data_IF_859864533734
#
_entry.id   IF_859864533734
#
_cell.length_a   1.000
_cell.length_b   1.000
_cell.length_c   1.000
_cell.angle_alpha   90.00
_cell.angle_beta   90.00
_cell.angle_gamma   90.00
#
_symmetry.space_group_name_H-M   'P 1'
#
loop_
_entity.id
_entity.type
_entity.pdbx_description
1 polymer ?
#
# COMPACT_ATOMS: atom_id res chain seq x y z
N UNK A 1 7.05 40.87 -7.96
CA UNK A 1 8.98 40.95 -8.42
C UNK A 1 8.58 39.29 -8.80
N UNK A 2 9.23 39.69 -10.31
CA UNK A 2 9.12 38.54 -11.55
C UNK A 2 10.34 37.61 -11.19
N UNK A 3 10.16 36.25 -10.90
CA UNK A 3 11.08 34.62 -10.25
C UNK A 3 12.18 34.87 -10.95
N UNK A 4 12.75 35.46 -12.40
CA UNK A 4 13.74 35.58 -13.51
C UNK A 4 14.56 36.75 -13.02
N UNK A 5 14.34 37.42 -11.87
CA UNK A 5 15.39 38.64 -11.52
C UNK A 5 16.55 38.20 -10.29
N UNK A 6 16.25 36.46 -10.30
CA UNK A 6 17.07 35.92 -8.83
C UNK A 6 18.40 35.50 -9.63
N UNK A 7 19.20 35.83 -9.25
CA UNK A 7 20.84 35.55 -9.44
C UNK A 7 21.07 33.83 -9.87
N UNK A 8 20.67 33.12 -9.77
CA UNK A 8 20.79 31.73 -9.94
C UNK A 8 19.50 31.32 -11.12
N UNK A 9 18.46 31.79 -10.93
CA UNK A 9 17.75 32.04 -12.44
C UNK A 9 18.54 32.38 -13.83
N UNK A 10 18.92 33.72 -13.47
CA UNK A 10 19.77 33.88 -14.86
C UNK A 10 20.83 33.46 -14.87
N UNK A 11 21.59 32.85 -14.10
CA UNK A 11 22.44 31.86 -14.15
C UNK A 11 22.55 30.65 -14.87
N UNK A 12 21.65 29.58 -14.82
CA UNK A 12 20.81 28.88 -15.19
C UNK A 12 20.53 28.67 -16.64
N UNK A 13 19.34 29.89 -16.81
CA UNK A 13 18.93 30.44 -18.14
C UNK A 13 20.24 30.78 -19.14
N UNK A 14 21.07 31.45 -18.84
CA UNK A 14 22.34 31.83 -19.31
C UNK A 14 22.89 30.47 -19.96
N UNK A 15 23.22 29.30 -18.95
CA UNK A 15 23.55 28.38 -19.30
C UNK A 15 23.47 27.63 -20.07
N UNK A 16 22.04 27.73 -20.54
CA UNK A 16 21.08 26.89 -21.55
C UNK A 16 21.52 27.43 -22.57
N UNK A 17 21.09 29.04 -22.64
CA UNK A 17 21.10 29.86 -23.88
C UNK A 17 22.73 29.43 -24.34
N UNK A 18 23.36 29.43 -23.94
CA UNK A 18 24.98 29.80 -24.38
C UNK A 18 25.33 28.22 -24.65
N UNK A 19 24.72 27.00 -24.20
CA UNK A 19 24.62 25.78 -24.84
C UNK A 19 25.86 24.92 -24.01
N UNK A 20 26.18 25.57 -22.72
CA UNK A 20 26.83 25.53 -21.36
C UNK A 20 26.51 24.20 -21.12
N UNK A 21 25.17 23.35 -21.06
CA UNK A 21 24.28 22.68 -20.62
C UNK A 21 22.91 21.99 -21.61
N UNK A 22 23.37 21.15 -22.22
CA UNK A 22 22.48 20.25 -23.17
C UNK A 22 20.48 20.48 -22.45
N UNK A 23 20.52 21.25 -23.53
CA UNK A 23 18.59 21.64 -23.41
C UNK A 23 17.84 20.36 -23.55
N UNK A 24 18.09 19.37 -22.75
CA UNK A 24 17.26 18.41 -22.52
C UNK A 24 16.65 17.87 -20.84
N UNK A 25 16.46 17.20 -20.52
CA UNK A 25 15.78 17.12 -19.25
C UNK A 25 16.90 16.23 -18.44
N UNK A 26 17.69 15.63 -18.62
CA UNK A 26 19.38 15.63 -18.25
C UNK A 26 19.91 16.40 -17.70
N UNK A 27 20.22 17.08 -19.09
CA UNK A 27 21.45 18.59 -18.60
C UNK A 27 20.83 19.59 -17.68
N UNK A 28 19.39 19.90 -17.70
CA UNK A 28 18.79 20.59 -17.06
C UNK A 28 19.03 19.76 -14.99
N UNK A 29 19.15 18.51 -14.87
CA UNK A 29 19.34 18.15 -13.74
C UNK A 29 20.78 18.33 -13.42
N UNK A 30 21.76 19.42 -14.19
CA UNK A 30 23.49 19.61 -13.63
C UNK A 30 23.22 20.77 -13.40
N UNK A 31 22.10 21.38 -13.12
CA UNK A 31 21.80 22.92 -12.79
C UNK A 31 21.55 22.60 -11.18
N UNK A 32 21.79 24.17 -10.56
CA UNK A 32 21.55 24.06 -9.04
C UNK A 32 21.23 25.61 -8.87
N UNK A 33 20.35 25.53 -8.12
CA UNK A 33 19.66 24.97 -7.10
C UNK A 33 18.78 23.91 -7.95
N UNK A 34 18.30 22.91 -6.98
CA UNK A 34 17.23 22.35 -7.64
C UNK A 34 15.84 22.44 -7.62
N UNK A 35 15.24 22.88 -6.58
CA UNK A 35 13.98 23.92 -6.24
C UNK A 35 14.01 24.58 -7.46
N UNK A 36 14.90 25.01 -8.29
CA UNK A 36 14.94 26.17 -9.06
C UNK A 36 14.77 25.53 -10.66
N UNK A 37 15.48 24.82 -10.50
CA UNK A 37 15.34 24.11 -11.81
C UNK A 37 14.19 23.20 -11.93
N UNK A 38 13.66 22.64 -11.23
CA UNK A 38 12.09 21.83 -11.19
C UNK A 38 11.29 22.83 -11.61
N UNK A 39 11.17 24.02 -11.39
CA UNK A 39 10.39 24.87 -11.55
C UNK A 39 10.78 25.25 -12.87
N UNK A 40 11.80 25.83 -13.45
CA UNK A 40 12.04 26.39 -15.00
C UNK A 40 11.89 24.96 -15.53
N UNK A 41 11.59 23.67 -15.21
CA UNK A 41 11.68 22.59 -16.31
C UNK A 41 10.31 22.08 -16.51
N UNK A 42 9.38 22.74 -15.66
CA UNK A 42 7.83 23.25 -15.57
C UNK A 42 7.52 23.91 -16.68
N UNK A 43 8.06 25.14 -16.36
CA UNK A 43 7.88 25.79 -17.57
C UNK A 43 8.29 25.62 -18.79
N UNK A 44 9.67 25.52 -19.18
CA UNK A 44 9.99 25.00 -20.17
C UNK A 44 9.11 23.38 -21.08
N UNK A 45 8.66 22.84 -20.04
CA UNK A 45 7.50 21.57 -20.78
C UNK A 45 6.25 22.29 -21.22
N UNK A 46 5.72 23.41 -20.56
CA UNK A 46 4.43 24.38 -20.31
C UNK A 46 4.58 25.21 -21.64
N UNK A 47 5.71 25.79 -21.76
CA UNK A 47 5.87 26.56 -23.04
C UNK A 47 6.80 25.51 -24.72
N UNK A 48 6.35 24.43 -24.23
CA UNK A 48 6.95 23.09 -25.69
C UNK A 48 8.31 23.29 -25.75
N UNK A 49 9.39 23.83 -24.92
CA UNK A 49 10.63 23.57 -25.29
C UNK A 49 10.71 22.08 -25.00
N UNK A 50 10.95 21.71 -23.98
CA UNK A 50 10.87 20.08 -23.52
C UNK A 50 9.75 19.40 -23.57
N UNK A 51 9.94 17.82 -24.23
CA UNK A 51 8.72 16.80 -24.17
C UNK A 51 8.40 16.85 -22.47
N UNK A 52 7.16 16.70 -22.61
CA UNK A 52 6.31 16.20 -21.56
C UNK A 52 7.16 15.13 -20.78
N UNK A 53 7.75 14.93 -19.30
CA UNK A 53 8.09 14.54 -18.29
C UNK A 53 7.23 14.15 -17.25
N UNK A 54 7.54 12.55 -16.39
CA UNK A 54 6.81 12.52 -15.30
C UNK A 54 7.64 12.73 -14.42
N UNK A 55 6.91 13.66 -13.54
CA UNK A 55 7.74 14.72 -12.76
C UNK A 55 8.26 13.47 -11.11
N UNK A 56 7.49 12.43 -10.66
CA UNK A 56 8.07 11.35 -9.76
C UNK A 56 9.43 10.78 -10.41
N UNK A 57 9.40 10.32 -11.75
CA UNK A 57 10.46 9.70 -12.59
C UNK A 57 11.65 10.88 -12.87
N UNK A 58 11.71 11.83 -12.92
CA UNK A 58 12.53 12.96 -12.71
C UNK A 58 13.14 13.09 -11.82
N UNK A 59 12.60 13.09 -10.23
CA UNK A 59 12.39 12.94 -8.80
C UNK A 59 13.25 11.66 -8.49
N UNK A 60 12.52 10.42 -9.29
CA UNK A 60 13.37 9.36 -9.07
C UNK A 60 14.99 9.33 -9.62
N UNK A 61 15.16 10.12 -11.39
CA UNK A 61 16.61 9.49 -11.64
C UNK A 61 17.25 10.70 -10.82
N UNK A 62 17.01 11.64 -10.59
CA UNK A 62 18.16 12.48 -9.79
C UNK A 62 18.16 11.84 -8.44
N UNK A 63 17.54 11.15 -7.59
CA UNK A 63 17.62 10.28 -6.39
C UNK A 63 19.15 9.02 -6.84
N UNK A 64 18.49 8.48 -7.98
CA UNK A 64 19.70 7.61 -8.72
C UNK A 64 21.39 7.99 -8.77
N UNK A 65 20.69 9.46 -9.50
CA UNK A 65 22.14 9.99 -9.72
C UNK A 65 23.44 10.86 -8.24
N UNK A 66 22.50 10.87 -7.03
CA UNK A 66 22.67 10.91 -5.83
C UNK A 66 23.01 9.75 -5.49
N UNK A 67 23.05 8.31 -5.55
CA UNK A 67 22.61 7.18 -4.85
C UNK A 67 24.05 6.24 -5.19
N UNK A 68 23.95 5.72 -6.73
CA UNK A 68 24.79 5.05 -7.04
C UNK A 68 26.12 5.32 -6.54
N UNK A 69 26.90 6.68 -6.96
CA UNK A 69 28.08 7.01 -6.59
C UNK A 69 28.20 6.62 -5.32
N UNK A 70 27.64 6.86 -4.40
CA UNK A 70 27.81 6.86 -3.00
C UNK A 70 27.77 5.44 -2.46
N UNK A 71 28.34 4.43 -3.28
CA UNK A 71 28.48 2.87 -3.17
C UNK A 71 29.54 2.38 -3.12
N UNK A 72 30.46 2.47 -2.31
CA UNK A 72 32.29 2.19 -2.38
C UNK A 72 33.20 1.33 -3.32
N UNK A 73 31.69 -0.19 -3.00
CA UNK A 73 32.31 -1.07 -3.37
C UNK A 73 31.72 -1.24 -5.71
N UNK A 74 32.87 -0.95 -6.47
CA UNK A 74 32.41 -0.43 -8.10
C UNK A 74 31.95 -1.62 -8.41
N UNK A 75 32.36 -2.92 -8.45
CA UNK A 75 31.37 -3.98 -8.63
C UNK A 75 30.16 -4.15 -8.42
N UNK A 76 29.61 -3.42 -7.00
CA UNK A 76 28.51 -3.46 -6.30
C UNK A 76 27.17 -2.54 -6.97
N UNK A 77 28.31 -0.89 -7.72
CA UNK A 77 28.11 -0.07 -7.97
C UNK A 77 27.88 -0.43 -9.81
N UNK A 78 28.09 -1.30 -10.57
CA UNK A 78 28.84 -1.60 -12.05
C UNK A 78 27.29 -2.31 -12.31
N UNK A 79 27.44 -3.20 -11.33
CA UNK A 79 25.55 -4.46 -11.21
C UNK A 79 24.16 -3.39 -10.94
N UNK A 80 24.57 -2.95 -9.53
CA UNK A 80 23.63 -2.18 -9.74
C UNK A 80 22.94 -0.44 -10.85
N UNK A 81 23.94 -0.25 -11.35
CA UNK A 81 24.24 0.62 -12.60
C UNK A 81 23.26 -0.33 -13.67
N UNK A 82 23.54 -1.59 -13.80
CA UNK A 82 23.13 -2.13 -14.79
C UNK A 82 21.51 -3.10 -14.74
N UNK A 83 21.35 -2.78 -13.12
CA UNK A 83 19.96 -3.52 -12.41
C UNK A 83 18.85 -1.74 -12.72
N UNK A 84 19.40 -0.84 -12.40
CA UNK A 84 18.74 0.30 -12.49
C UNK A 84 18.29 1.05 -14.20
N UNK A 85 18.85 0.74 -15.05
CA UNK A 85 19.12 1.46 -16.27
C UNK A 85 18.15 -0.14 -16.74
N UNK A 86 18.46 -1.20 -16.83
CA UNK A 86 17.71 -2.01 -17.63
C UNK A 86 16.22 -2.63 -17.02
N UNK A 87 15.98 -2.23 -15.80
CA UNK A 87 15.29 -3.63 -15.23
C UNK A 87 14.10 -2.13 -14.72
N UNK A 88 14.51 -1.15 -13.60
CA UNK A 88 13.63 -0.14 -13.20
C UNK A 88 13.43 0.84 -13.68
N UNK A 89 14.66 1.66 -14.08
CA UNK A 89 13.81 2.77 -14.98
C UNK A 89 13.48 2.28 -16.45
N UNK A 90 13.62 1.64 -17.03
CA UNK A 90 12.70 0.88 -18.16
C UNK A 90 11.03 0.43 -17.60
N UNK A 91 11.07 -0.16 -16.47
CA UNK A 91 9.65 -0.27 -16.20
C UNK A 91 9.34 1.22 -15.56
N UNK A 92 9.79 2.11 -14.86
CA UNK A 92 8.84 3.29 -14.66
C UNK A 92 8.55 4.00 -15.81
N UNK A 93 9.88 3.91 -16.72
CA UNK A 93 9.39 4.56 -18.10
C UNK A 93 8.30 3.75 -18.99
N UNK A 94 8.24 2.77 -19.20
CA UNK A 94 6.70 1.97 -19.39
C UNK A 94 5.98 2.33 -18.18
N UNK A 95 5.42 2.56 -17.59
CA UNK A 95 4.48 3.03 -16.52
C UNK A 95 4.31 4.47 -16.63
N UNK A 96 4.98 5.10 -17.00
CA UNK A 96 4.81 6.46 -17.12
C UNK A 96 4.45 6.92 -18.21
N UNK A 97 4.54 6.25 -19.58
CA UNK A 97 3.85 6.12 -20.94
C UNK A 97 2.38 5.88 -20.80
N UNK A 98 2.21 4.97 -19.87
CA UNK A 98 0.50 4.79 -19.60
C UNK A 98 -0.07 6.11 -18.55
N UNK A 99 0.23 6.62 -17.92
CA UNK A 99 0.00 7.70 -17.24
C UNK A 99 1.03 8.33 -16.27
N UNK A 100 0.36 8.83 -15.03
CA UNK A 100 1.27 10.24 -14.28
C UNK A 100 1.75 8.62 -12.91
N UNK A 101 2.89 8.79 -12.73
CA UNK A 101 3.28 7.45 -11.68
C UNK A 101 3.09 7.45 -10.35
N UNK A 102 2.60 7.21 -9.67
CA UNK A 102 2.26 7.28 -7.91
C UNK A 102 3.76 7.21 -7.24
N UNK A 103 3.76 7.87 -6.07
CA UNK A 103 4.73 7.80 -4.90
C UNK A 103 5.23 6.59 -4.71
N UNK A 104 3.97 5.63 -4.70
CA UNK A 104 4.18 4.48 -3.74
C UNK A 104 5.14 3.32 -4.80
N UNK A 105 4.85 4.19 -6.39
CA UNK A 105 5.44 3.16 -7.39
C UNK A 105 7.03 3.54 -7.61
N UNK A 106 6.83 4.66 -7.10
CA UNK A 106 8.64 5.12 -6.94
C UNK A 106 9.41 4.70 -5.55
N UNK A 107 8.70 4.70 -4.85
CA UNK A 107 8.77 4.40 -3.33
C UNK A 107 9.16 2.80 -3.70
N UNK A 108 8.02 2.30 -3.87
CA UNK A 108 9.03 0.83 -4.44
C UNK A 108 9.76 0.33 -5.03
N UNK A 109 10.58 1.28 -6.48
CA UNK A 109 11.60 1.08 -6.86
C UNK A 109 12.67 1.41 -5.98
N UNK A 110 12.87 2.49 -5.14
CA UNK A 110 13.79 2.85 -4.12
C UNK A 110 14.22 1.93 -3.42
N UNK A 111 13.13 1.14 -2.85
CA UNK A 111 13.05 0.31 -1.77
C UNK A 111 14.06 -1.31 -2.64
N UNK A 112 13.24 -1.40 -3.79
CA UNK A 112 13.82 -2.75 -4.63
C UNK A 112 15.95 -2.47 -4.72
N UNK A 113 16.63 -0.74 -4.71
CA UNK A 113 17.65 -0.68 -5.00
C UNK A 113 18.02 -0.83 -3.96
N UNK A 114 17.27 -0.09 -2.84
CA UNK A 114 18.08 -0.36 -1.33
C UNK A 114 18.17 -2.01 -1.09
N UNK A 115 16.99 -2.34 -1.26
CA UNK A 115 17.38 -4.57 -0.99
C UNK A 115 18.25 -5.10 -1.58
N UNK A 116 18.82 -4.37 -3.00
CA UNK A 116 19.92 -4.95 -4.02
C UNK A 116 21.14 -4.50 -3.51
N UNK A 117 21.55 -3.21 -2.95
CA UNK A 117 22.53 -2.97 -2.10
C UNK A 117 22.72 -3.80 -1.07
N UNK A 118 21.97 -4.45 -0.14
CA UNK A 118 21.87 -4.61 1.49
C UNK A 118 22.00 -6.17 0.87
N UNK A 119 22.15 -6.88 0.05
CA UNK A 119 21.88 -8.32 -0.66
C UNK A 119 23.50 -8.11 -0.98
N UNK A 120 23.87 -7.56 -1.85
CA UNK A 120 25.41 -7.68 -2.31
C UNK A 120 26.17 -7.30 -1.18
N UNK A 121 26.19 -6.42 -0.18
CA UNK A 121 26.64 -6.46 0.81
C UNK A 121 26.69 -7.73 1.93
N UNK A 122 25.71 -8.26 2.04
CA UNK A 122 25.48 -9.41 2.56
C UNK A 122 26.34 -10.44 2.05
N UNK A 123 26.70 -10.21 0.30
CA UNK A 123 27.30 -11.61 -0.06
C UNK A 123 28.78 -11.11 0.65
N UNK A 124 29.44 -9.48 0.26
CA UNK A 124 30.67 -9.47 0.29
C UNK A 124 30.77 -9.75 1.99
N UNK A 125 29.88 -9.37 2.70
CA UNK A 125 30.49 -9.81 4.43
C UNK A 125 30.49 -11.48 4.40
N UNK A 126 30.62 -12.17 3.42
CA UNK A 126 30.63 -13.51 3.27
C UNK A 126 31.75 -14.25 2.58
N UNK A 127 32.79 -13.04 1.98
CA UNK A 127 33.62 -13.02 0.83
C UNK A 127 32.83 -13.88 -0.41
N UNK A 128 31.77 -13.39 -0.77
CA UNK A 128 31.15 -14.00 -2.10
C UNK A 128 31.19 -12.93 -2.58
N UNK A 129 31.29 -12.88 -3.92
CA UNK A 129 30.84 -11.97 -5.32
C UNK A 129 29.34 -12.98 -5.97
N UNK A 130 28.79 -12.13 -6.75
CA UNK A 130 27.25 -12.24 -7.08
C UNK A 130 27.11 -13.92 -7.93
N UNK A 131 28.58 -13.54 -8.53
CA UNK A 131 28.43 -14.65 -9.80
C UNK A 131 28.70 -15.87 -8.92
N UNK A 132 28.94 -16.60 -7.48
CA UNK A 132 29.39 -17.42 -6.97
C UNK A 132 28.62 -17.60 -5.71
N UNK A 133 27.37 -17.20 -5.66
CA UNK A 133 26.48 -16.89 -5.06
C UNK A 133 25.49 -18.03 -5.20
N UNK A 134 25.74 -18.79 -4.14
CA UNK A 134 24.98 -19.88 -4.23
C UNK A 134 23.41 -20.09 -3.80
N UNK A 135 22.70 -21.29 -3.24
CA UNK A 135 21.70 -21.30 -2.63
C UNK A 135 21.47 -20.97 -1.57
N UNK A 136 22.82 -21.70 -0.82
CA UNK A 136 22.22 -21.54 0.87
C UNK A 136 22.89 -19.96 1.04
N UNK A 137 22.96 -18.67 0.29
CA UNK A 137 23.78 -17.30 0.25
C UNK A 137 22.19 -17.23 0.09
N UNK A 138 21.18 -17.26 -0.83
CA UNK A 138 20.55 -16.66 -0.63
C UNK A 138 19.19 -16.89 0.05
N UNK A 139 19.23 -18.53 0.43
CA UNK A 139 18.45 -19.26 1.95
C UNK A 139 18.44 -17.90 3.51
N UNK A 140 20.09 -17.86 3.96
CA UNK A 140 20.19 -16.87 4.68
C UNK A 140 19.84 -15.35 4.62
N UNK A 141 19.76 -15.14 3.32
CA UNK A 141 19.44 -13.67 3.15
C UNK A 141 18.19 -13.88 3.82
N UNK A 142 16.89 -14.41 3.24
CA UNK A 142 15.93 -14.52 3.13
C UNK A 142 15.02 -14.74 4.68
N UNK A 143 16.24 -15.92 5.24
CA UNK A 143 16.30 -16.54 6.86
C UNK A 143 16.23 -15.22 7.66
N UNK A 144 16.81 -13.86 7.21
CA UNK A 144 16.47 -12.73 7.88
C UNK A 144 15.43 -12.26 7.87
N UNK A 145 14.70 -12.51 7.33
CA UNK A 145 13.06 -11.81 7.53
C UNK A 145 12.87 -11.47 6.34
N UNK A 146 12.03 -12.61 5.64
CA UNK A 146 11.14 -12.62 4.01
C UNK A 146 10.54 -11.32 3.90
N UNK A 147 9.56 -10.83 4.57
CA UNK A 147 8.82 -9.62 4.37
C UNK A 147 9.25 -8.27 3.95
N UNK A 148 10.40 -8.37 4.83
CA UNK A 148 11.16 -6.74 4.57
C UNK A 148 12.33 -7.09 3.35
N UNK A 149 12.72 -8.10 3.09
CA UNK A 149 13.63 -8.49 1.83
C UNK A 149 12.43 -8.96 0.35
N UNK A 150 11.85 -8.93 0.53
CA UNK A 150 10.73 -9.34 -0.39
C UNK A 150 11.20 -8.71 -1.62
N UNK A 151 11.15 -7.45 -2.17
CA UNK A 151 11.46 -6.81 -3.25
C UNK A 151 12.82 -7.14 -3.73
N UNK A 152 14.25 -7.66 -2.79
CA UNK A 152 14.97 -8.42 -3.13
C UNK A 152 14.57 -9.20 -4.69
N UNK A 153 13.54 -9.89 -4.42
CA UNK A 153 12.92 -10.92 -5.64
C UNK A 153 13.30 -10.38 -7.12
N UNK A 154 13.25 -9.02 -7.22
CA UNK A 154 13.43 -8.12 -8.61
C UNK A 154 14.73 -8.24 -8.61
N UNK A 155 15.66 -8.16 -8.23
CA UNK A 155 17.27 -7.88 -8.61
C UNK A 155 17.73 -9.51 -8.42
N UNK A 156 17.32 -10.14 -7.57
CA UNK A 156 17.49 -11.34 -7.85
C UNK A 156 17.21 -12.36 -10.07
N UNK A 157 15.82 -12.04 -9.95
CA UNK A 157 15.24 -12.37 -11.03
C UNK A 157 16.28 -11.73 -12.15
N UNK A 158 16.60 -10.80 -12.23
CA UNK A 158 17.49 -9.88 -12.86
C UNK A 158 18.72 -10.64 -13.10
N UNK A 159 19.56 -10.98 -12.33
CA UNK A 159 21.03 -11.18 -12.19
C UNK A 159 20.68 -12.21 -12.58
N UNK A 160 19.54 -13.41 -12.70
CA UNK A 160 19.97 -14.74 -12.99
C UNK A 160 19.61 -14.48 -14.21
N UNK A 161 18.63 -13.50 -14.93
CA UNK A 161 18.00 -13.47 -16.15
C UNK A 161 19.35 -13.08 -17.50
N UNK A 162 20.00 -12.14 -16.46
CA UNK A 162 20.90 -11.44 -17.06
C UNK A 162 22.27 -12.33 -17.13
N UNK A 163 22.41 -13.24 -16.33
CA UNK A 163 23.27 -14.40 -16.34
C UNK A 163 24.48 -13.86 -15.24
N UNK A 164 24.05 -12.89 -14.47
CA UNK A 164 25.42 -12.36 -13.03
C UNK A 164 25.32 -12.82 -11.89
N UNK A 165 24.19 -14.27 -11.67
CA UNK A 165 24.63 -15.22 -11.09
C UNK A 165 24.10 -16.79 -11.69
N UNK A 166 24.47 -17.30 -10.64
CA UNK A 166 23.68 -18.42 -11.19
C UNK A 166 22.24 -18.82 -10.49
N UNK A 167 21.62 -19.80 -11.12
CA UNK A 167 19.95 -20.24 -11.22
C UNK A 167 19.86 -20.82 -9.63
N UNK A 168 19.09 -19.41 -8.72
CA UNK A 168 18.86 -20.11 -7.32
C UNK A 168 17.48 -20.04 -7.35
N UNK A 169 16.28 -21.04 -6.34
CA UNK A 169 15.95 -20.96 -6.01
C UNK A 169 15.21 -19.57 -5.24
N UNK A 170 14.17 -18.78 -5.59
CA UNK A 170 13.99 -17.82 -5.13
C UNK A 170 12.47 -17.80 -3.73
N UNK A 171 12.38 -17.65 -2.61
CA UNK A 171 11.81 -18.16 -2.20
C UNK A 171 10.49 -17.61 -2.25
N UNK A 172 9.41 -17.95 -2.64
CA UNK A 172 8.27 -17.25 -2.74
C UNK A 172 7.34 -18.17 -1.58
N UNK A 173 7.14 -17.59 -0.42
CA UNK A 173 5.82 -16.83 -0.01
C UNK A 173 4.51 -16.54 -0.50
N UNK A 174 3.57 -17.63 -0.79
CA UNK A 174 2.24 -16.92 -1.41
C UNK A 174 1.60 -15.71 -0.65
N UNK A 175 1.47 -14.54 -1.41
CA UNK A 175 0.67 -13.69 -0.84
C UNK A 175 -0.40 -13.34 -0.67
N UNK A 176 -1.23 -14.96 -1.11
CA UNK A 176 -2.59 -15.44 -1.08
C UNK A 176 -2.89 -14.90 0.25
N UNK A 177 -4.05 -14.69 0.26
CA UNK A 177 -5.15 -14.01 1.61
C UNK A 177 -4.67 -15.23 2.54
N UNK A 178 -4.69 -14.82 4.11
CA UNK A 178 -4.35 -15.68 5.13
C UNK A 178 -5.77 -16.48 4.72
N UNK A 179 -5.92 -17.78 5.08
CA UNK A 179 -6.69 -18.65 5.10
C UNK A 179 -8.15 -18.24 5.90
N UNK A 180 -9.16 -17.94 5.83
CA UNK A 180 -9.95 -17.21 6.24
C UNK A 180 -10.60 -17.96 7.87
N UNK A 181 -10.88 -17.20 8.77
CA UNK A 181 -10.57 -17.48 9.94
C UNK A 181 -12.08 -18.86 10.02
N UNK A 182 -12.45 -19.75 11.02
CA UNK A 182 -13.28 -21.00 11.21
C UNK A 182 -14.58 -20.28 11.17
N UNK A 183 -15.72 -20.48 10.99
CA UNK A 183 -17.08 -19.95 11.48
C UNK A 183 -17.17 -19.55 12.89
N UNK A 184 -16.92 -21.19 13.68
CA UNK A 184 -16.80 -21.02 15.16
C UNK A 184 -15.79 -20.09 16.05
N UNK A 185 -14.65 -19.84 15.60
CA UNK A 185 -13.77 -18.86 15.60
C UNK A 185 -13.85 -17.31 15.81
N UNK A 186 -14.85 -16.99 14.49
CA UNK A 186 -15.39 -15.82 14.17
C UNK A 186 -16.27 -15.70 14.88
N UNK A 187 -17.36 -16.69 15.51
CA UNK A 187 -18.37 -16.36 16.52
C UNK A 187 -18.00 -16.08 17.73
N UNK A 188 -16.82 -16.36 17.99
CA UNK A 188 -16.26 -16.64 19.11
C UNK A 188 -15.67 -15.23 19.68
N UNK A 189 -15.43 -14.86 18.60
CA UNK A 189 -14.62 -13.37 18.74
C UNK A 189 -15.60 -11.80 19.06
N UNK A 190 -16.71 -12.41 18.03
CA UNK A 190 -17.95 -11.67 18.42
C UNK A 190 -18.32 -11.37 19.34
N UNK A 191 -18.69 -12.46 19.75
CA UNK A 191 -19.13 -12.75 21.07
C UNK A 191 -18.06 -12.42 22.17
N UNK A 192 -16.74 -12.45 21.76
CA UNK A 192 -15.73 -11.19 22.93
C UNK A 192 -16.12 -10.35 22.78
N UNK A 193 -15.87 -9.65 21.60
CA UNK A 193 -15.86 -8.48 21.28
C UNK A 193 -17.32 -7.74 22.05
N UNK A 194 -18.31 -8.18 21.55
CA UNK A 194 -19.30 -7.72 22.16
C UNK A 194 -19.66 -7.80 23.73
N UNK A 195 -19.57 -9.01 24.36
CA UNK A 195 -19.88 -9.79 25.65
C UNK A 195 -18.40 -8.78 26.81
N UNK A 196 -17.62 -8.92 26.45
CA UNK A 196 -16.62 -8.72 27.20
C UNK A 196 -15.54 -6.84 26.60
N UNK A 197 -15.32 -6.57 27.86
CA UNK A 197 -14.54 -5.37 27.88
C UNK A 197 -13.28 -5.42 28.13
N UNK A 198 -12.75 -6.57 26.85
CA UNK A 198 -11.06 -6.63 26.87
C UNK A 198 -11.00 -5.20 25.71
N UNK A 199 -10.74 -4.66 26.09
CA UNK A 199 -9.84 -3.21 25.70
C UNK A 199 -11.18 -2.23 25.00
N UNK A 200 -10.19 -0.88 24.72
CA UNK A 200 -11.23 0.32 24.39
C UNK A 200 -12.45 0.12 23.39
N UNK A 201 -13.95 0.94 23.76
CA UNK A 201 -14.71 0.37 22.83
C UNK A 201 -14.54 0.70 21.58
N UNK A 202 -13.92 1.99 21.26
CA UNK A 202 -13.02 2.93 19.85
C UNK A 202 -12.25 0.96 19.13
N UNK A 203 -11.75 -0.02 19.70
CA UNK A 203 -10.86 -0.87 18.98
C UNK A 203 -11.73 -1.70 18.67
N UNK A 204 -12.85 -1.95 19.60
CA UNK A 204 -14.20 -3.20 19.56
C UNK A 204 -14.81 -3.06 18.57
N UNK A 205 -15.16 -1.59 18.24
CA UNK A 205 -16.20 -1.20 17.14
C UNK A 205 -15.65 -1.35 16.02
N UNK A 206 -14.25 -0.66 15.75
CA UNK A 206 -13.61 -1.56 14.35
C UNK A 206 -13.20 -2.57 13.98
N UNK A 207 -13.25 -3.41 15.07
CA UNK A 207 -13.08 -4.83 14.88
C UNK A 207 -14.47 -5.74 14.47
N UNK A 208 -15.41 -5.38 14.79
CA UNK A 208 -16.74 -5.50 14.16
C UNK A 208 -17.22 -5.19 13.13
N UNK A 209 -16.94 -3.92 12.88
CA UNK A 209 -16.99 -3.72 11.29
C UNK A 209 -16.24 -4.40 10.62
N UNK A 210 -15.44 -4.99 10.72
CA UNK A 210 -14.33 -5.83 9.96
C UNK A 210 -15.21 -7.12 10.07
N UNK A 211 -15.72 -7.46 11.07
CA UNK A 211 -15.62 -8.89 11.58
C UNK A 211 -17.39 -8.97 10.90
N UNK A 212 -18.50 -8.31 10.60
CA UNK A 212 -19.54 -8.08 10.70
C UNK A 212 -19.70 -7.34 9.17
N UNK A 213 -18.83 -6.71 8.66
CA UNK A 213 -19.05 -6.13 7.29
C UNK A 213 -18.05 -6.14 6.16
N UNK A 214 -17.09 -6.80 6.65
CA UNK A 214 -15.70 -7.26 5.90
C UNK A 214 -14.76 -6.10 5.49
N UNK A 215 -15.44 -4.99 6.06
CA UNK A 215 -14.48 -3.45 5.79
C UNK A 215 -12.99 -3.44 5.82
N UNK A 216 -12.07 -2.76 4.76
CA UNK A 216 -11.24 -2.59 5.27
C UNK A 216 -11.19 -0.99 6.08
N UNK A 217 -9.27 -1.61 6.69
CA UNK A 217 -9.60 -0.35 7.65
C UNK A 217 -9.36 0.90 7.22
N UNK A 218 -9.04 1.05 6.01
CA UNK A 218 -8.53 2.24 4.95
C UNK A 218 -10.48 3.06 4.76
N UNK A 219 -11.24 2.23 4.94
CA UNK A 219 -12.37 2.77 4.82
C UNK A 219 -12.56 3.02 5.94
N UNK A 220 -12.72 2.37 6.96
CA UNK A 220 -13.22 2.64 8.59
C UNK A 220 -12.70 3.65 8.76
N UNK A 221 -11.33 4.03 8.95
CA UNK A 221 -10.59 5.24 9.00
C UNK A 221 -11.61 6.05 8.28
N UNK A 222 -12.34 6.24 7.24
CA UNK A 222 -12.78 7.38 6.68
C UNK A 222 -14.56 7.60 6.76
N UNK A 223 -14.91 6.29 7.65
CA UNK A 223 -16.31 6.85 7.93
C UNK A 223 -16.30 8.42 9.07
N UNK A 224 -17.62 9.02 8.30
CA UNK A 224 -18.21 9.63 8.85
C UNK A 224 -19.06 9.56 10.18
N UNK A 225 -19.15 10.21 11.46
CA UNK A 225 -20.46 10.42 11.97
C UNK A 225 -22.00 10.14 11.31
N UNK A 226 -22.28 10.82 10.31
CA UNK A 226 -23.01 11.45 9.32
C UNK A 226 -23.25 9.85 8.21
N UNK A 227 -22.20 8.79 8.21
CA UNK A 227 -22.54 7.74 7.71
C UNK A 227 -23.50 6.62 9.20
N UNK A 228 -23.40 7.10 10.37
CA UNK A 228 -24.42 6.25 10.88
C UNK A 228 -25.85 6.82 10.90
N UNK A 229 -26.88 6.25 10.92
CA UNK A 229 -27.92 7.02 10.23
C UNK A 229 -29.12 6.26 11.27
N UNK A 230 -29.98 6.95 11.73
CA UNK A 230 -31.18 6.92 12.18
C UNK A 230 -32.10 6.71 11.18
N UNK A 231 -32.87 5.26 10.79
CA UNK A 231 -34.00 5.46 9.98
C UNK A 231 -35.12 4.39 10.53
N UNK A 232 -36.18 5.08 10.90
CA UNK A 232 -37.46 3.38 11.53
C UNK A 232 -37.36 2.62 12.28
N UNK A 233 -35.91 3.45 13.39
CA UNK A 233 -35.85 2.59 14.54
C UNK A 233 -35.01 2.22 14.57
N UNK A 234 -34.57 1.51 13.82
CA UNK A 234 -33.41 0.98 13.08
C UNK A 234 -31.51 1.28 12.96
N UNK A 235 -30.94 1.65 13.78
CA UNK A 235 -29.19 1.81 13.04
C UNK A 235 -28.72 1.45 11.82
N UNK A 236 -28.56 2.39 11.01
CA UNK A 236 -27.33 2.12 9.72
C UNK A 236 -26.26 2.53 9.66
N UNK A 237 -25.65 2.01 8.57
CA UNK A 237 -24.31 2.59 8.21
C UNK A 237 -23.93 2.42 6.87
N UNK A 238 -23.78 3.43 6.48
CA UNK A 238 -23.20 3.84 5.16
C UNK A 238 -22.06 3.40 5.01
N UNK A 239 -21.89 2.02 4.50
CA UNK A 239 -20.85 1.92 3.86
C UNK A 239 -21.02 1.51 2.09
N UNK A 240 -22.12 1.46 1.90
CA UNK A 240 -22.47 1.79 0.18
C UNK A 240 -23.83 1.96 0.17
N UNK A 241 -24.63 1.54 -0.84
CA UNK A 241 -25.50 2.24 -1.44
C UNK A 241 -26.31 0.51 -1.71
N UNK A 242 -27.42 0.79 -0.91
CA UNK A 242 -28.55 0.88 0.16
C UNK A 242 -27.52 0.86 1.66
N UNK A 243 -27.57 1.66 2.39
CA UNK A 243 -26.67 1.42 3.98
C UNK A 243 -27.19 0.16 4.22
N UNK A 244 -26.24 -0.19 5.03
CA UNK A 244 -25.89 -1.51 5.95
C UNK A 244 -26.48 -1.68 7.02
N UNK A 245 -27.46 -2.36 7.55
CA UNK A 245 -28.58 -2.57 9.01
C UNK A 245 -27.31 -2.81 10.07
N UNK A 246 -27.60 -2.23 11.32
CA UNK A 246 -26.40 -2.78 12.62
C UNK A 246 -27.24 -3.90 13.41
N UNK A 247 -26.50 -5.01 13.59
CA UNK A 247 -27.51 -5.86 14.49
C UNK A 247 -26.96 -5.45 15.83
N UNK A 248 -28.00 -5.60 16.87
CA UNK A 248 -28.56 -5.76 18.06
C UNK A 248 -27.12 -7.06 18.33
N UNK A 249 -26.42 -6.52 19.58
CA UNK A 249 -26.10 -5.31 20.22
C UNK A 249 -25.30 -4.37 19.81
N UNK A 250 -24.17 -4.82 18.48
CA UNK A 250 -23.40 -3.48 17.98
C UNK A 250 -24.38 -2.65 17.59
N UNK A 251 -25.42 -1.91 17.37
CA UNK A 251 -26.39 -0.88 17.40
C UNK A 251 -25.96 -0.26 18.40
N UNK A 252 -26.04 -0.56 20.26
CA UNK A 252 -26.05 -0.02 20.79
C UNK A 252 -24.76 0.56 21.07
N UNK A 253 -23.28 -0.55 21.37
CA UNK A 253 -21.64 -0.19 21.18
C UNK A 253 -21.43 1.15 20.53
N UNK A 254 -21.85 1.08 18.99
CA UNK A 254 -21.95 1.82 18.10
C UNK A 254 -22.35 3.57 18.62
N UNK A 255 -23.40 2.98 19.14
CA UNK A 255 -24.35 4.79 19.82
C UNK A 255 -23.39 5.10 20.91
N UNK A 256 -23.10 3.93 21.58
CA UNK A 256 -22.09 4.62 22.96
C UNK A 256 -21.12 5.14 22.52
N UNK A 257 -20.26 4.59 21.98
CA UNK A 257 -19.19 4.75 21.28
C UNK A 257 -19.24 6.55 20.60
N UNK A 258 -20.35 6.53 19.72
CA UNK A 258 -20.58 7.85 19.02
C UNK A 258 -20.65 9.11 20.62
N UNK A 259 -21.06 9.11 21.29
CA UNK A 259 -21.11 9.71 22.63
C UNK A 259 -20.12 9.77 23.15
N UNK A 260 -19.13 8.97 23.41
CA UNK A 260 -17.88 8.62 24.37
C UNK A 260 -16.65 8.58 23.29
N UNK A 261 -16.54 9.09 22.14
CA UNK A 261 -15.30 9.59 20.96
C UNK A 261 -14.33 10.48 21.65
N UNK A 262 -13.06 9.96 22.19
CA UNK A 262 -11.67 10.98 21.77
C UNK A 262 -11.49 12.01 20.74
N UNK A 263 -10.89 13.15 21.33
CA UNK A 263 -10.64 14.38 20.77
C UNK A 263 -11.30 14.77 19.79
N UNK A 264 -12.67 14.33 20.54
CA UNK A 264 -13.89 15.89 20.19
C UNK A 264 -13.81 17.19 20.15
N UNK A 265 -13.03 17.72 21.09
CA UNK A 265 -13.06 19.31 21.56
C UNK A 265 -12.04 20.10 20.31
N UNK A 266 -11.72 19.83 19.38
CA UNK A 266 -11.00 20.11 18.68
C UNK A 266 -11.64 19.89 17.60
N UNK A 267 -12.59 20.78 17.12
CA UNK A 267 -13.31 21.21 15.81
C UNK A 267 -13.57 22.31 14.60
N UNK A 268 -12.36 22.44 14.13
CA UNK A 268 -12.32 23.72 12.93
C UNK A 268 -13.32 22.98 11.84
N UNK A 269 -13.78 21.90 11.72
CA UNK A 269 -14.54 21.71 10.62
C UNK A 269 -15.94 20.85 11.14
N UNK A 270 -17.00 21.84 10.88
CA UNK A 270 -18.22 21.15 11.83
C UNK A 270 -19.23 19.99 11.26
N UNK A 271 -18.31 19.95 9.72
CA UNK A 271 -19.30 18.89 8.30
C UNK A 271 -18.67 17.55 8.21
N UNK A 272 -17.48 17.66 9.27
CA UNK A 272 -17.32 16.31 8.78
C UNK A 272 -16.51 15.52 10.16
N UNK A 273 -17.09 15.13 11.14
CA UNK A 273 -16.78 14.47 12.33
C UNK A 273 -16.23 13.49 11.83
N UNK A 274 -14.98 12.69 11.83
CA UNK A 274 -14.69 11.52 11.39
C UNK A 274 -15.23 10.34 12.67
N UNK A 275 -15.56 9.26 12.18
CA UNK A 275 -16.20 8.21 13.24
C UNK A 275 -14.86 7.47 13.84
N UNK A 276 -13.48 7.82 13.73
CA UNK A 276 -12.16 7.31 13.95
C UNK A 276 -11.46 8.55 13.80
N UNK A 277 -11.47 9.24 14.97
CA UNK A 277 -10.74 10.49 14.98
C UNK A 277 -9.47 10.30 15.25
N UNK A 278 -8.16 11.29 14.52
CA UNK A 278 -6.88 11.10 14.93
C UNK A 278 -6.31 11.94 16.04
N UNK A 279 -4.66 11.71 16.06
CA UNK A 279 -4.73 13.14 17.37
C UNK A 279 -4.70 14.06 16.62
N UNK A 280 -4.72 14.56 15.18
CA UNK A 280 -4.88 15.97 14.76
C UNK A 280 -6.28 16.35 14.81
N UNK A 281 -6.30 17.73 15.07
CA UNK A 281 -7.81 18.54 14.74
C UNK A 281 -8.15 17.90 13.49
N UNK A 282 -9.32 17.68 13.39
CA UNK A 282 -10.29 17.68 11.55
C UNK A 282 -9.48 16.16 11.28
N UNK A 283 -8.42 15.02 11.51
CA UNK A 283 -8.00 14.46 10.57
C UNK A 283 -8.97 12.91 11.09
N UNK A 284 -9.15 11.97 10.20
CA UNK A 284 -9.18 10.49 10.76
C UNK A 284 -7.81 10.19 11.40
N UNK A 285 -8.03 9.25 11.95
CA UNK A 285 -7.09 8.06 12.65
C UNK A 285 -6.16 7.59 11.44
N UNK A 286 -5.64 7.25 11.10
CA UNK A 286 -4.89 6.19 9.78
C UNK A 286 -4.73 5.24 9.97
N UNK A 287 -4.93 4.63 9.10
CA UNK A 287 -5.52 3.23 8.52
C UNK A 287 -4.10 2.07 9.27
N UNK A 288 -2.76 2.38 9.35
CA UNK A 288 -2.22 1.71 9.98
C UNK A 288 -1.66 2.02 11.58
N UNK A 289 -2.51 3.25 12.15
CA UNK A 289 -2.48 3.24 13.62
C UNK A 289 -3.96 2.55 14.01
N UNK A 290 -4.57 2.30 13.46
CA UNK A 290 -6.08 0.96 13.41
C UNK A 290 -5.41 -0.07 13.53
N UNK A 291 -4.49 -0.65 12.50
CA UNK A 291 -4.33 -1.58 12.58
C UNK A 291 -3.36 -2.03 13.67
N UNK A 292 -2.22 -1.15 14.11
CA UNK A 292 -1.35 -1.04 15.50
C UNK A 292 -2.41 -1.58 16.57
N UNK A 293 -3.52 -0.83 16.67
CA UNK A 293 -4.20 -1.16 17.71
C UNK A 293 -4.97 -2.03 17.75
N UNK A 294 -5.66 -2.85 16.62
CA UNK A 294 -5.89 -4.11 16.28
C UNK A 294 -4.96 -5.30 16.92
N UNK A 295 -3.92 -4.80 16.01
CA UNK A 295 -3.26 -5.92 16.49
C UNK A 295 -2.39 -6.11 18.22
N UNK A 296 -2.86 -4.89 18.65
CA UNK A 296 -2.32 -4.96 20.62
C UNK A 296 -3.79 -6.20 21.32
N UNK A 297 -4.73 -5.92 20.07
CA UNK A 297 -5.74 -6.78 21.17
C UNK A 297 -5.96 -8.24 20.37
N UNK A 298 -4.79 -8.67 19.78
CA UNK A 298 -4.28 -9.81 19.02
C UNK A 298 -5.62 -10.07 18.01
N UNK A 299 -6.18 -9.37 17.70
CA UNK A 299 -7.33 -9.34 16.39
C UNK A 299 -6.55 -9.74 14.78
N UNK A 300 -7.32 -10.56 14.19
CA UNK A 300 -7.01 -10.97 13.17
C UNK A 300 -7.59 -10.81 12.18
N UNK A 301 -6.99 -8.96 12.00
CA UNK A 301 -7.82 -8.53 10.89
C UNK A 301 -8.51 -8.74 9.49
N UNK A 302 -7.10 -9.27 8.94
CA UNK A 302 -6.92 -10.09 7.15
C UNK A 302 -8.03 -11.30 7.11
N UNK A 303 -7.57 -12.42 8.00
CA UNK A 303 -8.43 -13.43 8.21
C UNK A 303 -9.67 -13.28 8.42
N UNK A 304 -10.10 -12.31 9.32
CA UNK A 304 -11.45 -11.68 10.18
C UNK A 304 -12.00 -11.39 8.26
N UNK A 305 -11.65 -10.09 8.11
CA UNK A 305 -12.05 -9.56 6.83
C UNK A 305 -12.71 -10.64 6.06
N UNK A 306 -11.58 -11.27 5.23
CA UNK A 306 -11.84 -12.61 4.56
C UNK A 306 -12.78 -13.56 4.94
N UNK A 307 -12.97 -14.20 6.11
CA UNK A 307 -14.10 -14.83 6.30
C UNK A 307 -15.24 -14.36 6.18
N UNK A 308 -15.47 -13.23 6.73
CA UNK A 308 -16.61 -12.01 6.96
C UNK A 308 -17.21 -11.79 5.35
N UNK A 309 -16.41 -11.60 4.11
CA UNK A 309 -16.91 -11.34 2.78
C UNK A 309 -17.51 -12.92 2.13
N UNK A 310 -16.72 -13.89 2.75
CA UNK A 310 -17.37 -15.35 1.99
C UNK A 310 -18.15 -15.39 2.88
N UNK A 311 -18.34 -15.17 4.22
CA UNK A 311 -20.03 -15.94 5.10
C UNK A 311 -21.23 -14.52 4.06
N UNK A 312 -20.73 -13.70 3.95
CA UNK A 312 -21.42 -12.69 2.84
C UNK A 312 -22.33 -12.56 1.59
N UNK A 313 -21.08 -13.21 1.02
CA UNK A 313 -21.51 -13.97 -0.28
C UNK A 313 -22.10 -14.89 -0.28
N UNK A 314 -22.18 -16.18 0.50
CA UNK A 314 -22.58 -16.92 0.68
C UNK A 314 -24.59 -16.68 1.30
N UNK A 315 -24.84 -15.63 2.07
CA UNK A 315 -25.77 -15.15 2.68
C UNK A 315 -26.96 -14.63 1.61
N UNK A 316 -25.84 -13.39 0.70
CA UNK A 316 -27.03 -13.12 -0.27
C UNK A 316 -26.15 -12.90 -1.69
N UNK A 317 -26.84 -12.75 -3.30
CA UNK A 317 -26.28 -12.33 -4.53
C UNK A 317 -24.97 -11.39 -3.95
N UNK A 318 -24.04 -11.68 -4.86
CA UNK A 318 -22.58 -10.66 -4.93
C UNK A 318 -22.81 -9.58 -4.85
N UNK A 319 -23.61 -8.88 -6.47
CA UNK A 319 -23.75 -7.38 -6.77
C UNK A 319 -24.92 -6.99 -5.44
N UNK A 320 -25.00 -7.31 -4.48
CA UNK A 320 -26.25 -6.84 -3.40
C UNK A 320 -24.68 -6.68 -2.35
N UNK A 321 -24.28 -7.96 -2.14
CA UNK A 321 -22.96 -7.34 -1.11
C UNK A 321 -21.97 -6.57 -1.47
N UNK A 322 -21.65 -6.50 -2.91
CA UNK A 322 -20.88 -5.38 -3.39
C UNK A 322 -21.76 -3.96 -3.38
N UNK A 323 -22.55 -3.38 -3.48
CA UNK A 323 -23.09 -2.00 -3.22
C UNK A 323 -23.43 -1.72 -2.05
N UNK A 324 -24.15 -2.83 -1.29
CA UNK A 324 -24.50 -2.40 0.17
C UNK A 324 -22.90 -2.47 1.05
N UNK A 325 -22.12 -3.05 0.51
CA UNK A 325 -20.28 -2.79 1.31
C UNK A 325 -19.66 -1.71 0.78
N UNK A 326 -19.78 -1.48 -0.56
CA UNK A 326 -19.01 -0.53 -1.71
C UNK A 326 -17.73 -1.56 -2.05
N UNK A 327 -18.49 -2.48 -2.40
CA UNK A 327 -17.17 -3.14 -3.10
C UNK A 327 -17.39 -3.31 -4.38
N UNK A 328 -16.14 -3.77 -5.33
CA UNK A 328 -16.16 -3.81 -6.52
C UNK A 328 -17.16 -4.66 -7.42
N UNK A 329 -18.20 -5.22 -8.29
CA UNK A 329 -18.80 -6.18 -8.74
C UNK A 329 -17.74 -7.70 -8.88
N UNK A 330 -16.76 -6.74 -9.66
CA UNK A 330 -15.76 -8.34 -9.99
C UNK A 330 -15.31 -9.01 -8.80
N UNK A 331 -14.77 -8.06 -7.72
CA UNK A 331 -13.89 -8.93 -6.90
C UNK A 331 -15.05 -9.95 -5.87
N UNK A 332 -15.97 -9.36 -6.09
CA UNK A 332 -16.90 -9.86 -5.01
C UNK A 332 -17.66 -11.12 -5.75
N UNK A 333 -17.56 -10.70 -7.02
CA UNK A 333 -18.01 -12.24 -8.04
C UNK A 333 -17.32 -13.06 -8.09
N UNK A 334 -15.57 -12.75 -8.21
CA UNK A 334 -14.76 -13.92 -7.81
C UNK A 334 -14.54 -14.59 -6.11
N UNK A 335 -14.88 -13.55 -5.55
CA UNK A 335 -15.11 -14.05 -3.87
C UNK A 335 -16.28 -15.12 -4.08
N UNK A 336 -17.44 -15.18 -4.40
CA UNK A 336 -18.87 -15.96 -4.26
C UNK A 336 -18.09 -17.05 -4.91
N UNK A 337 -17.35 -16.96 -6.21
CA UNK A 337 -16.79 -18.28 -6.81
C UNK A 337 -16.22 -19.24 -6.14
N UNK A 338 -15.16 -18.67 -5.73
CA UNK A 338 -14.36 -19.26 -4.69
C UNK A 338 -15.18 -19.86 -3.15
N UNK A 339 -15.81 -19.13 -3.19
CA UNK A 339 -16.51 -19.76 -1.41
C UNK A 339 -17.69 -20.58 -1.96
N UNK A 340 -18.29 -20.50 -2.84
CA UNK A 340 -19.17 -21.20 -3.22
C UNK A 340 -18.81 -22.92 -4.09
N UNK A 341 -18.00 -22.83 -5.16
CA UNK A 341 -16.98 -23.95 -5.20
C UNK A 341 -16.37 -24.65 -4.54
N UNK A 342 -15.66 -24.25 -3.28
CA UNK A 342 -15.88 -25.10 -1.72
C UNK A 342 -17.10 -26.06 -1.54
N UNK A 343 -18.28 -25.68 -1.56
CA UNK A 343 -18.94 -26.77 -1.47
C UNK A 343 -19.50 -27.58 -2.82
N UNK A 344 -19.64 -27.23 -4.05
CA UNK A 344 -19.51 -28.23 -5.25
C UNK A 344 -18.74 -29.31 -5.11
N UNK A 345 -17.73 -29.81 -4.35
CA UNK A 345 -16.82 -30.76 -3.83
C UNK A 345 -17.43 -31.35 -2.56
N UNK A 346 -18.68 -30.96 -2.03
CA UNK A 346 -19.12 -31.78 -1.32
C UNK A 346 -19.98 -32.89 -1.85
N UNK A 347 -19.80 -34.14 -2.04
CA UNK A 347 -20.46 -35.36 -2.29
C UNK A 347 -22.09 -35.18 -2.10
N UNK A 348 -22.97 -35.45 -1.83
CA UNK A 348 -23.90 -35.39 -1.27
C UNK A 348 -23.79 -36.67 -0.10
N UNK A 349 -23.78 -36.47 1.01
CA UNK A 349 -24.00 -37.84 1.60
C UNK A 349 -25.10 -38.29 1.89
N UNK A 350 -25.11 -39.88 1.09
CA UNK A 350 -26.11 -40.65 1.15
C UNK A 350 -26.65 -41.16 2.56
N UNK A 351 -27.77 -40.57 2.47
CA UNK A 351 -28.49 -40.77 3.56
C UNK A 351 -29.50 -42.12 3.43
N UNK A 352 -29.52 -42.96 2.88
CA UNK A 352 -30.51 -44.00 3.12
C UNK A 352 -30.01 -44.79 4.46
N UNK A 353 -30.96 -44.55 5.43
CA UNK A 353 -31.09 -45.64 6.64
C UNK A 353 -32.37 -44.87 7.34
#
# INVERSE_FOLDING_TARGET
>A
MAWTSKPHVQRNLRALARGEVPFTHEGLSRLTPWRSVAYLRVLLIQAGGLPPADRQLLLFQRWLAEKLPAIDDAGHRQLLELFTAWHVQRRLNTLAGRGPLTGKQVQQARDEIHLATAFLDHLAERGRSLADCTQDDVDAWYAGGYTARRLTHAFLRWAMRSKHMQKAAVPHRSTSNPAPLAQHQRLALLRQLVNHDDGPLQDRVAALLVLLYAQPLTRIARLGTDDVLHEDGEVLVRLGDPPSPVPAPFAGMLLDYLGQRPNTMTATDPDARWLFPGRRAGQPMTPETLELRLRHLAFPTQQGRTAAIRHLVLQAPAPVIARMLGYHDDTTAQLAAEAGGTWRHYAPGDHSR
#
